data_IF_762009416839
#
_entry.id   IF_762009416839
#
_cell.length_a   1.000
_cell.length_b   1.000
_cell.length_c   1.000
_cell.angle_alpha   90.00
_cell.angle_beta   90.00
_cell.angle_gamma   90.00
#
_symmetry.space_group_name_H-M   'P 1'
#
loop_
_entity.id
_entity.type
_entity.pdbx_description
1 polymer ?
#
# COMPACT_ATOMS: atom_id res chain seq x y z
N UNK A 1 -18.62 -9.40 -2.74
CA UNK A 1 -18.70 -8.06 -1.74
C UNK A 1 -18.51 -7.14 -2.92
N UNK A 2 -19.27 -6.09 -3.27
CA UNK A 2 -19.22 -5.28 -4.23
C UNK A 2 -19.71 -4.39 -4.32
N UNK A 3 -19.68 -3.27 -3.06
CA UNK A 3 -19.88 -1.90 -2.48
C UNK A 3 -18.84 -1.43 -2.59
N UNK A 4 -18.50 -0.52 -3.28
CA UNK A 4 -17.45 0.54 -3.04
C UNK A 4 -15.49 0.41 -3.47
N UNK A 5 -15.33 -0.96 -3.78
CA UNK A 5 -13.85 -1.28 -4.49
C UNK A 5 -13.50 -0.07 -5.29
N UNK A 6 -13.22 0.56 -5.38
CA UNK A 6 -12.59 1.66 -6.43
C UNK A 6 -11.15 1.19 -6.45
N UNK A 7 -11.01 0.91 -8.02
CA UNK A 7 -9.27 0.50 -8.40
C UNK A 7 -8.74 1.53 -8.23
N UNK A 8 -7.45 1.92 -7.43
CA UNK A 8 -6.82 2.88 -7.21
C UNK A 8 -5.61 2.24 -8.19
N UNK A 9 -5.10 2.64 -9.63
CA UNK A 9 -4.51 2.42 -10.15
C UNK A 9 -2.92 2.17 -9.59
N UNK A 10 -2.78 0.63 -9.70
CA UNK A 10 -1.89 0.21 -9.05
C UNK A 10 -0.46 -1.07 -10.28
N UNK A 11 0.31 -0.89 -9.95
CA UNK A 11 1.66 -1.38 -10.64
C UNK A 11 1.76 -3.12 -11.07
N UNK A 12 2.13 -2.98 -10.20
CA UNK A 12 2.29 -4.81 -10.16
C UNK A 12 1.03 -5.47 -9.29
N UNK A 13 0.49 -5.04 -8.78
CA UNK A 13 -1.03 -5.20 -7.47
C UNK A 13 -2.19 -4.48 -7.60
N UNK A 14 -3.15 -5.29 -7.25
CA UNK A 14 -4.37 -4.55 -7.84
C UNK A 14 -4.69 -3.86 -5.89
N UNK A 15 -5.09 -2.80 -5.66
CA UNK A 15 -5.16 -1.71 -4.83
C UNK A 15 -6.85 -1.61 -5.18
N UNK A 16 -7.69 -1.61 -3.94
CA UNK A 16 -8.83 -1.11 -3.73
C UNK A 16 -8.84 -0.32 -2.28
N UNK A 17 -10.35 0.89 -2.30
CA UNK A 17 -10.66 1.67 -1.15
C UNK A 17 -12.12 1.01 -0.46
N UNK A 18 -12.30 0.03 0.30
CA UNK A 18 -13.20 -0.96 0.29
C UNK A 18 -14.30 0.10 1.21
N UNK A 19 -13.51 1.01 2.34
CA UNK A 19 -14.35 1.73 3.36
C UNK A 19 -13.48 3.47 3.28
N UNK A 20 -13.87 4.52 3.80
CA UNK A 20 -13.90 5.87 3.85
C UNK A 20 -12.44 5.66 4.91
N UNK A 21 -11.46 5.20 5.11
CA UNK A 21 -10.01 4.88 5.99
C UNK A 21 -9.39 3.72 5.43
N UNK A 22 -9.87 3.03 4.57
CA UNK A 22 -8.95 1.90 4.61
C UNK A 22 -8.36 1.51 2.71
N UNK A 23 -7.09 1.03 2.52
CA UNK A 23 -7.04 0.67 1.44
C UNK A 23 -6.66 -1.13 1.68
N UNK A 24 -6.98 -1.68 0.60
CA UNK A 24 -7.10 -3.38 0.43
C UNK A 24 -5.87 -3.38 -0.89
N UNK A 25 -5.08 -4.46 -0.57
CA UNK A 25 -3.97 -4.98 -1.63
C UNK A 25 -4.38 -6.42 -2.01
N UNK A 26 -4.37 -6.52 -2.53
CA UNK A 26 -4.17 -8.18 -3.31
C UNK A 26 -3.09 -7.94 -3.73
N UNK A 27 -2.15 -9.61 -3.14
CA UNK A 27 -1.02 -9.63 -3.75
C UNK A 27 -1.15 -10.51 -5.30
N UNK A 28 -0.11 -10.88 -6.25
CA UNK A 28 0.04 -11.63 -7.07
C UNK A 28 -0.13 -12.81 -6.85
N UNK A 29 -0.52 -13.65 -7.78
CA UNK A 29 -0.80 -14.90 -7.76
C UNK A 29 0.38 -15.10 -7.21
N UNK A 30 0.90 -16.90 -6.82
CA UNK A 30 2.07 -17.13 -6.07
C UNK A 30 2.36 -16.69 -5.15
N UNK A 31 2.20 -15.20 -4.75
CA UNK A 31 2.86 -14.66 -3.50
C UNK A 31 2.68 -15.52 -2.35
N UNK A 32 3.49 -15.62 -1.47
CA UNK A 32 3.02 -16.78 -0.34
C UNK A 32 3.03 -15.56 1.16
N UNK A 33 2.33 -15.71 1.88
CA UNK A 33 1.57 -15.18 3.08
C UNK A 33 2.73 -14.97 3.96
N UNK A 34 4.00 -15.65 4.25
CA UNK A 34 5.45 -15.39 4.93
C UNK A 34 5.54 -14.12 4.54
N UNK A 35 6.06 -13.75 2.72
CA UNK A 35 6.16 -12.63 1.84
C UNK A 35 5.45 -11.49 2.87
N UNK A 36 4.53 -11.23 2.82
CA UNK A 36 3.53 -10.20 2.55
C UNK A 36 3.82 -10.33 4.16
N UNK A 37 3.68 -11.10 5.28
CA UNK A 37 3.79 -10.88 6.80
C UNK A 37 5.39 -10.14 6.83
N UNK A 38 6.15 -10.46 6.66
CA UNK A 38 7.62 -9.60 6.29
C UNK A 38 7.07 -8.48 5.82
N UNK A 39 6.53 -8.18 5.01
CA UNK A 39 6.26 -6.91 4.55
C UNK A 39 5.78 -5.80 5.47
N UNK A 40 4.83 -6.08 5.95
CA UNK A 40 3.96 -5.96 7.40
C UNK A 40 4.59 -5.42 8.55
N UNK A 41 5.54 -6.18 8.88
CA UNK A 41 6.26 -6.40 10.02
C UNK A 41 7.46 -5.46 9.89
N UNK A 42 7.84 -5.19 8.75
CA UNK A 42 8.32 -3.95 8.35
C UNK A 42 7.80 -2.56 8.12
N UNK A 43 6.74 -2.46 7.66
CA UNK A 43 6.07 -0.98 7.97
C UNK A 43 5.40 -0.56 9.02
N UNK A 44 5.06 -1.70 9.88
CA UNK A 44 4.56 -1.55 11.37
C UNK A 44 5.78 -1.75 12.07
N UNK A 45 7.06 -1.21 11.64
CA UNK A 45 8.20 -1.23 12.55
C UNK A 45 8.47 0.25 12.53
N UNK A 46 8.30 0.24 10.63
CA UNK A 46 8.99 2.11 10.85
C UNK A 46 7.30 2.79 11.13
N UNK A 47 6.22 2.70 11.58
CA UNK A 47 4.89 3.11 11.69
C UNK A 47 5.20 3.30 13.45
N UNK A 48 5.96 2.23 14.15
CA UNK A 48 5.93 2.62 15.32
C UNK A 48 7.24 3.38 16.07
N UNK A 49 8.41 3.76 14.84
CA UNK A 49 9.29 4.84 15.38
C UNK A 49 8.85 5.91 14.49
N UNK A 50 7.38 6.57 14.23
CA UNK A 50 7.41 8.26 13.91
C UNK A 50 7.36 8.36 12.24
N UNK A 51 8.26 7.00 11.27
CA UNK A 51 7.85 7.34 9.87
C UNK A 51 6.55 7.49 9.58
N UNK A 52 6.41 8.65 8.71
CA UNK A 52 4.99 8.81 7.57
C UNK A 52 4.77 7.45 6.77
N UNK A 53 4.78 6.40 7.24
CA UNK A 53 4.03 5.25 6.82
C UNK A 53 2.27 4.79 7.27
N UNK A 54 1.65 3.80 6.47
CA UNK A 54 0.45 3.83 6.80
C UNK A 54 0.75 2.44 7.59
N UNK A 55 -0.31 2.78 8.66
CA UNK A 55 -0.75 1.69 9.72
C UNK A 55 -1.42 0.58 9.03
N UNK A 56 -0.91 -0.79 9.75
CA UNK A 56 -1.57 -1.90 8.94
C UNK A 56 -1.86 -2.85 9.72
N UNK A 57 -2.83 -3.85 9.07
CA UNK A 57 -3.37 -4.89 9.59
C UNK A 57 -2.51 -6.19 9.96
N UNK A 58 -2.27 -6.37 11.09
CA UNK A 58 -1.20 -8.19 10.56
C UNK A 58 -2.14 -8.90 10.03
N UNK A 59 -3.47 -9.26 10.32
CA UNK A 59 -4.29 -10.24 9.89
C UNK A 59 -4.40 -10.03 8.19
N UNK A 60 -4.18 -11.37 7.62
CA UNK A 60 -4.10 -11.48 6.23
C UNK A 60 -5.66 -12.20 5.94
N UNK A 61 -6.24 -12.19 5.01
CA UNK A 61 -6.88 -13.11 3.93
C UNK A 61 -6.54 -13.63 2.89
N UNK A 62 -7.22 -14.54 2.68
CA UNK A 62 -7.72 -15.15 1.31
C UNK A 62 -8.56 -14.80 0.68
N UNK A 63 -8.63 -14.46 -0.69
CA UNK A 63 -9.47 -14.38 -1.73
C UNK A 63 -9.16 -14.97 -2.92
N UNK A 64 -9.94 -15.42 -3.83
CA UNK A 64 -9.59 -15.82 -4.66
C UNK A 64 -7.84 -16.72 -5.26
N UNK A 65 -7.49 -17.08 -4.18
CA UNK A 65 -5.85 -17.68 -4.26
C UNK A 65 -5.22 -16.31 -4.10
N UNK A 66 -5.01 -15.67 -3.83
CA UNK A 66 -4.61 -14.12 -3.67
C UNK A 66 -4.50 -13.71 -1.95
N UNK A 67 -3.81 -13.26 -1.50
CA UNK A 67 -3.48 -12.72 -0.32
C UNK A 67 -4.21 -11.13 -0.45
N UNK A 68 -4.76 -10.95 0.39
CA UNK A 68 -5.79 -9.35 1.04
C UNK A 68 -5.08 -8.99 2.01
N UNK A 69 -4.70 -7.91 2.56
CA UNK A 69 -3.79 -7.27 3.02
C UNK A 69 -4.40 -5.80 3.07
N UNK A 70 -4.42 -5.36 4.64
CA UNK A 70 -5.44 -3.66 4.49
C UNK A 70 -4.52 -2.78 5.46
N UNK A 71 -4.57 -2.21 4.96
CA UNK A 71 -3.89 -0.57 4.81
C UNK A 71 -4.67 0.73 5.33
N UNK A 72 -4.31 1.53 6.41
CA UNK A 72 -4.86 2.81 6.30
C UNK A 72 -4.61 3.51 4.86
N UNK A 73 -5.66 4.22 4.55
CA UNK A 73 -5.75 5.38 3.82
C UNK A 73 -5.00 6.76 4.16
N UNK A 74 -3.92 6.69 3.44
CA UNK A 74 -3.15 7.90 3.35
C UNK A 74 -3.60 9.14 2.69
N UNK A 75 -4.74 10.32 2.98
CA UNK A 75 -5.13 11.17 2.31
C UNK A 75 -4.22 12.16 1.65
N UNK A 76 -4.07 12.62 0.30
CA UNK A 76 -3.32 13.42 0.03
C UNK A 76 -2.96 12.77 -1.82
N UNK A 77 -2.59 14.08 -2.34
CA UNK A 77 -1.98 13.92 -3.86
C UNK A 77 -0.79 13.36 -4.12
N UNK A 78 -0.56 12.03 -4.91
CA UNK A 78 0.49 11.53 -5.00
C UNK A 78 1.55 12.29 -6.52
N UNK A 79 2.21 12.18 -6.07
CA UNK A 79 3.21 13.29 -6.65
C UNK A 79 3.55 12.68 -8.85
N UNK A 80 3.37 13.37 -9.44
CA UNK A 80 3.85 12.60 -10.33
C UNK A 80 4.58 13.30 -11.05
N UNK A 81 5.35 11.82 -11.08
CA UNK A 81 7.06 11.17 -11.35
C UNK A 81 7.59 11.84 -12.26
N UNK A 82 6.63 12.21 -13.63
CA UNK A 82 6.56 12.55 -15.26
C UNK A 82 6.99 13.67 -14.84
N UNK A 83 6.68 15.04 -13.93
CA UNK A 83 6.74 15.93 -13.56
C UNK A 83 8.18 16.67 -12.96
N UNK A 84 9.03 17.10 -13.69
CA UNK A 84 10.01 17.29 -13.53
C UNK A 84 10.29 18.90 -12.89
N UNK A 85 9.28 19.74 -12.35
CA UNK A 85 8.75 20.42 -11.39
C UNK A 85 8.56 19.89 -9.61
N UNK A 86 8.14 18.16 -9.74
CA UNK A 86 7.91 17.66 -8.68
C UNK A 86 9.25 17.33 -8.18
N UNK A 87 10.31 17.47 -8.58
CA UNK A 87 11.91 17.05 -8.59
C UNK A 87 12.44 17.33 -7.64
N UNK A 88 13.37 17.01 -6.46
CA UNK A 88 13.86 18.09 -5.27
C UNK A 88 15.45 18.07 -6.05
N UNK A 89 15.98 18.84 -7.15
CA UNK A 89 17.08 18.99 -8.18
C UNK A 89 18.22 19.07 -6.31
N UNK A 90 17.53 20.09 -5.83
CA UNK A 90 18.55 20.38 -4.72
C UNK A 90 19.07 19.00 -3.78
N UNK A 91 18.32 17.89 -3.38
CA UNK A 91 18.78 16.72 -2.83
C UNK A 91 19.95 16.04 -3.35
N UNK A 92 19.92 16.30 -4.68
CA UNK A 92 20.85 15.26 -5.83
C UNK A 92 22.07 15.74 -6.09
N UNK A 93 22.44 17.49 -5.59
CA UNK A 93 23.66 17.95 -5.75
C UNK A 93 24.28 17.08 -4.44
N UNK A 94 25.60 16.47 -5.24
CA UNK A 94 26.36 16.07 -4.55
C UNK A 94 28.21 15.96 -5.06
#
# INVERSE_FOLDING_TARGET
MTENCFPLSGGFQDIFIPEQNKVVRLSQTLISSEYILQEIEWVNFLYHHGDPVPKTETTLRMKNERISASFEYIPGDPIDVTNASHWNEEMFEG
#
